data_IF_644078969911
#
_entry.id   IF_644078969911
#
_cell.length_a   1.000
_cell.length_b   1.000
_cell.length_c   1.000
_cell.angle_alpha   90.00
_cell.angle_beta   90.00
_cell.angle_gamma   90.00
#
_symmetry.space_group_name_H-M   'P 1'
#
loop_
_entity.id
_entity.type
_entity.pdbx_description
1 polymer ?
#
# COMPACT_ATOMS: atom_id res chain seq x y z
N UNK A 1 -19.65 -3.73 -14.58
CA UNK A 1 -18.30 -3.19 -14.32
C UNK A 1 -18.30 -3.31 -12.69
N UNK A 2 -17.41 -3.04 -11.87
CA UNK A 2 -17.51 -2.70 -10.87
C UNK A 2 -18.23 -2.14 -9.56
N UNK A 3 -18.95 -1.97 -9.00
CA UNK A 3 -19.34 -0.91 -7.49
C UNK A 3 -17.65 -0.71 -6.91
N UNK A 4 -17.39 0.82 -6.93
CA UNK A 4 -16.03 1.33 -6.65
C UNK A 4 -15.89 2.20 -5.20
N UNK A 5 -15.23 1.68 -4.30
CA UNK A 5 -15.47 2.59 -3.09
C UNK A 5 -13.66 3.15 -2.83
N UNK A 6 -13.73 3.77 -2.48
CA UNK A 6 -12.10 4.66 -1.80
C UNK A 6 -12.75 5.36 -0.49
N UNK A 7 -12.32 4.31 0.32
CA UNK A 7 -12.15 4.97 2.26
C UNK A 7 -10.80 4.86 2.14
N UNK A 8 -10.68 6.16 3.00
CA UNK A 8 -9.27 6.81 3.29
C UNK A 8 -9.50 7.17 4.79
N UNK A 9 -8.40 6.70 5.28
CA UNK A 9 -7.99 7.70 6.85
C UNK A 9 -6.83 9.23 6.84
N UNK A 10 -6.23 9.04 5.90
CA UNK A 10 -5.88 10.53 4.96
C UNK A 10 -6.81 11.38 4.65
N UNK A 11 -6.82 12.50 4.94
CA UNK A 11 -7.96 13.70 5.20
C UNK A 11 -7.50 13.88 3.32
N UNK A 12 -9.55 14.06 3.07
CA UNK A 12 -9.45 14.69 1.84
C UNK A 12 -8.96 16.23 1.47
N UNK A 13 -8.76 17.14 2.62
CA UNK A 13 -8.58 18.52 2.88
C UNK A 13 -6.93 18.66 2.57
N UNK A 14 -5.64 17.82 3.32
CA UNK A 14 -4.62 17.85 2.85
C UNK A 14 -3.96 17.36 1.00
N UNK A 15 -5.34 16.56 0.93
CA UNK A 15 -4.73 16.03 -0.83
C UNK A 15 -5.63 17.08 -1.90
N UNK A 16 -6.41 18.06 -1.25
CA UNK A 16 -7.01 18.71 -2.57
C UNK A 16 -6.17 19.50 -3.41
N UNK A 17 -6.84 18.72 -4.81
CA UNK A 17 -5.54 19.21 -5.99
C UNK A 17 -4.89 17.88 -6.47
N UNK A 18 -4.69 17.22 -5.50
CA UNK A 18 -3.05 16.30 -5.53
C UNK A 18 -3.76 15.08 -6.78
N UNK A 19 -3.22 14.59 -7.15
CA UNK A 19 -3.28 13.45 -8.36
C UNK A 19 -4.08 12.09 -7.23
N UNK A 20 -4.21 12.17 -6.39
CA UNK A 20 -4.72 11.05 -5.07
C UNK A 20 -5.76 11.19 -5.24
N UNK A 21 -6.42 12.29 -4.67
CA UNK A 21 -7.73 13.02 -4.74
C UNK A 21 -8.48 12.91 -6.38
N UNK A 22 -8.03 13.36 -6.88
CA UNK A 22 -8.13 12.40 -8.52
C UNK A 22 -9.03 11.19 -8.70
N UNK A 23 -7.88 10.81 -8.33
CA UNK A 23 -8.08 9.06 -8.45
C UNK A 23 -9.44 8.72 -7.96
N UNK A 24 -9.25 9.36 -6.52
CA UNK A 24 -10.58 9.06 -4.93
C UNK A 24 -11.81 9.36 -5.86
N UNK A 25 -12.13 10.59 -6.44
CA UNK A 25 -12.72 11.11 -6.88
C UNK A 25 -13.78 10.32 -8.10
N UNK A 26 -12.90 9.85 -8.75
CA UNK A 26 -13.40 8.17 -9.67
C UNK A 26 -14.01 7.19 -9.12
N UNK A 27 -13.72 7.60 -8.05
CA UNK A 27 -14.79 5.75 -7.13
C UNK A 27 -16.10 6.20 -6.77
N UNK A 28 -17.55 5.77 -7.05
CA UNK A 28 -18.70 5.51 -6.77
C UNK A 28 -18.62 6.17 -5.30
N UNK A 29 -18.15 5.41 -4.42
CA UNK A 29 -18.46 6.01 -3.08
C UNK A 29 -17.27 6.00 -2.39
N UNK A 30 -17.52 7.30 -1.18
CA UNK A 30 -15.92 7.34 -1.06
C UNK A 30 -15.94 8.19 0.55
N UNK A 31 -15.29 7.80 1.38
CA UNK A 31 -15.41 8.07 3.08
C UNK A 31 -14.22 8.63 3.11
N UNK A 32 -13.89 9.57 3.71
CA UNK A 32 -12.72 9.73 4.92
C UNK A 32 -13.07 9.55 6.15
N UNK A 33 -12.08 8.77 7.08
CA UNK A 33 -11.95 9.19 8.35
C UNK A 33 -10.97 10.17 8.86
N UNK A 34 -11.06 10.54 10.50
CA UNK A 34 -10.03 11.10 10.90
C UNK A 34 -9.41 10.41 12.26
N UNK A 35 -8.34 9.85 12.16
CA UNK A 35 -8.12 9.27 13.34
C UNK A 35 -7.15 7.87 12.81
N UNK A 36 -6.87 7.05 13.35
CA UNK A 36 -6.21 5.58 13.11
C UNK A 36 -6.95 4.95 12.15
N UNK A 37 -6.07 4.40 11.73
CA UNK A 37 -6.48 3.47 10.19
C UNK A 37 -7.35 2.12 10.55
N UNK A 38 -7.95 1.72 11.67
CA UNK A 38 -8.69 1.33 12.12
C UNK A 38 -10.17 1.70 11.96
N UNK A 39 -10.38 2.94 11.73
CA UNK A 39 -11.83 3.75 11.68
C UNK A 39 -12.03 2.96 10.15
N UNK A 40 -11.57 2.70 9.21
CA UNK A 40 -11.49 2.40 8.44
C UNK A 40 -12.31 0.51 8.11
N UNK A 41 -12.27 0.16 8.99
CA UNK A 41 -13.09 -1.47 9.51
C UNK A 41 -14.38 -1.28 9.25
N UNK A 42 -15.47 -0.19 10.03
CA UNK A 42 -16.40 -0.08 10.14
C UNK A 42 -17.42 -0.45 8.66
N UNK A 43 -16.32 0.55 7.90
CA UNK A 43 -17.22 1.46 6.66
C UNK A 43 -16.38 -0.01 5.43
N UNK A 44 -15.61 -0.84 5.68
CA UNK A 44 -14.93 -1.65 4.81
C UNK A 44 -16.24 -3.43 5.42
N UNK A 45 -16.35 -2.80 6.37
CA UNK A 45 -17.96 -4.02 6.27
C UNK A 45 -19.14 -3.78 5.51
N UNK A 46 -19.07 -1.93 5.71
CA UNK A 46 -20.08 -1.39 4.87
C UNK A 46 -20.33 -1.53 3.54
N UNK A 47 -19.04 -1.47 2.84
CA UNK A 47 -18.77 -1.31 1.51
C UNK A 47 -18.73 -3.00 1.25
N UNK A 48 -18.38 -3.93 1.81
CA UNK A 48 -18.35 -5.47 1.93
C UNK A 48 -20.09 -5.77 1.40
N UNK A 49 -20.93 -5.49 2.16
CA UNK A 49 -22.21 -5.70 2.26
C UNK A 49 -23.31 -4.84 1.90
N UNK A 50 -23.01 -3.86 1.28
CA UNK A 50 -23.82 -3.01 0.11
C UNK A 50 -24.03 -4.15 -1.30
N UNK A 51 -24.98 -3.32 -1.97
CA UNK A 51 -25.22 -4.01 -3.44
C UNK A 51 -24.67 -5.65 -3.62
N UNK A 52 -25.30 -6.59 -2.80
CA UNK A 52 -25.34 -7.67 -2.50
C UNK A 52 -24.87 -8.50 -4.41
N UNK A 53 -24.09 -9.20 -4.77
CA UNK A 53 -23.98 -9.81 -5.82
C UNK A 53 -23.21 -9.33 -6.97
N UNK A 54 -22.83 -7.42 -6.62
CA UNK A 54 -22.10 -6.86 -7.42
C UNK A 54 -20.40 -6.99 -7.20
N UNK A 55 -19.91 -7.53 -8.29
CA UNK A 55 -18.46 -7.35 -8.17
C UNK A 55 -17.76 -5.91 -7.73
N UNK A 56 -16.82 -5.54 -7.02
CA UNK A 56 -16.22 -5.08 -6.08
C UNK A 56 -14.97 -4.45 -5.97
N UNK A 57 -14.24 -3.04 -6.25
CA UNK A 57 -13.14 -2.14 -5.66
C UNK A 57 -13.87 -1.74 -5.05
N UNK A 58 -12.96 -2.31 -3.89
CA UNK A 58 -12.43 -1.43 -2.18
C UNK A 58 -10.99 -0.96 -2.43
N UNK A 59 -10.72 0.21 -2.00
CA UNK A 59 -8.97 1.05 -1.81
C UNK A 59 -9.13 1.26 -0.33
N UNK A 60 -8.49 0.51 0.35
CA UNK A 60 -8.13 1.22 2.16
C UNK A 60 -7.30 1.95 1.44
N UNK A 61 -7.00 3.11 1.58
CA UNK A 61 -5.99 4.32 1.62
C UNK A 61 -5.46 4.70 3.12
N UNK A 62 -4.16 3.91 3.81
CA UNK A 62 -4.09 4.04 5.03
C UNK A 62 -3.18 5.21 5.55
N UNK A 63 -2.74 5.79 6.61
CA UNK A 63 -1.65 6.58 6.94
C UNK A 63 -0.09 5.67 6.68
N UNK A 64 -1.04 4.24 7.46
CA UNK A 64 0.71 3.80 7.32
C UNK A 64 1.40 3.71 8.80
N UNK A 65 2.80 3.87 8.35
CA UNK A 65 4.24 4.39 9.00
C UNK A 65 4.44 5.74 8.43
N UNK A 66 3.87 6.61 8.39
CA UNK A 66 4.03 7.89 7.74
C UNK A 66 4.91 8.75 9.10
N UNK A 67 5.56 9.67 9.02
CA UNK A 67 6.16 10.29 10.10
C UNK A 67 5.40 11.51 10.39
N UNK A 68 4.99 11.97 11.56
CA UNK A 68 6.41 11.55 12.68
C UNK A 68 5.39 10.47 13.13
N UNK A 69 5.95 8.78 13.24
CA UNK A 69 5.71 7.47 13.19
C UNK A 69 4.90 7.22 14.18
N UNK A 70 5.18 7.59 15.60
CA UNK A 70 4.62 7.40 16.99
C UNK A 70 2.95 8.27 16.97
N UNK A 71 2.51 8.87 16.39
CA UNK A 71 1.67 9.77 16.03
C UNK A 71 0.35 8.83 15.46
N UNK A 72 0.73 8.11 14.46
CA UNK A 72 -0.05 6.74 13.58
C UNK A 72 -1.05 5.86 13.91
N UNK A 73 -0.56 5.25 15.31
CA UNK A 73 -1.17 4.47 15.66
C UNK A 73 -1.53 4.67 17.65
N UNK A 74 -2.23 3.96 18.50
CA UNK A 74 -2.65 4.41 19.75
C UNK A 74 -2.02 3.69 20.37
N UNK A 75 -1.34 4.22 21.85
CA UNK A 75 -0.07 4.30 22.11
C UNK A 75 -0.92 2.56 23.03
N UNK A 76 -1.85 2.05 23.40
CA UNK A 76 -2.10 1.33 23.98
C UNK A 76 -2.04 0.03 23.50
N UNK A 77 -1.77 -0.21 21.94
CA UNK A 77 -1.82 -0.80 20.51
C UNK A 77 -0.22 -1.28 20.84
N UNK A 78 0.60 -0.39 22.21
CA UNK A 78 1.84 -1.29 21.23
C UNK A 78 2.49 -2.49 21.87
N UNK A 79 3.22 -3.08 21.09
CA UNK A 79 3.63 -4.51 21.60
C UNK A 79 5.20 -4.50 21.78
N UNK A 80 5.84 -3.71 21.25
CA UNK A 80 7.55 -3.39 21.42
C UNK A 80 7.11 -2.15 22.38
N UNK A 81 8.38 -2.14 23.45
CA UNK A 81 8.64 -1.21 24.49
C UNK A 81 9.83 -1.48 25.09
N UNK A 82 10.30 -0.20 25.64
CA UNK A 82 9.43 0.50 25.87
C UNK A 82 9.17 1.85 24.66
N UNK A 83 8.24 2.60 25.03
CA UNK A 83 8.44 3.67 23.73
C UNK A 83 8.82 5.06 24.00
N UNK A 84 10.31 5.03 23.87
CA UNK A 84 11.46 5.91 24.49
C UNK A 84 12.01 5.95 22.98
N UNK A 85 12.29 5.34 21.69
CA UNK A 85 12.40 5.73 20.83
C UNK A 85 11.70 6.05 19.72
N UNK A 86 12.02 6.77 18.33
CA UNK A 86 11.31 6.44 17.01
C UNK A 86 10.96 5.04 16.58
N UNK A 87 12.22 4.40 16.63
CA UNK A 87 12.36 3.34 15.92
C UNK A 87 11.50 2.27 16.31
N UNK A 88 11.32 2.14 17.85
CA UNK A 88 10.04 1.43 18.68
C UNK A 88 8.66 1.85 18.26
N UNK A 89 8.59 2.91 17.63
CA UNK A 89 7.26 3.20 17.16
C UNK A 89 6.72 3.08 15.61
N UNK A 90 8.26 3.37 15.43
CA UNK A 90 7.95 2.44 13.48
C UNK A 90 7.80 1.02 13.65
N UNK A 91 8.69 0.22 14.45
CA UNK A 91 8.00 -1.24 14.57
C UNK A 91 6.74 -1.37 14.77
N UNK A 92 6.17 -0.76 16.04
CA UNK A 92 4.66 -0.47 16.20
C UNK A 92 4.03 -0.20 14.87
N UNK A 93 3.93 0.88 14.71
CA UNK A 93 3.48 1.39 13.32
C UNK A 93 3.15 0.76 11.61
N UNK A 94 4.23 -0.33 11.89
CA UNK A 94 4.34 -1.31 11.18
C UNK A 94 3.51 -2.74 11.32
N UNK A 95 3.68 -2.94 12.88
CA UNK A 95 2.73 -4.24 13.62
C UNK A 95 0.87 -3.36 13.90
N UNK A 96 0.81 -2.47 13.53
CA UNK A 96 -0.34 -1.64 13.53
C UNK A 96 -1.01 -1.83 12.58
N UNK A 97 -0.38 -2.02 11.25
CA UNK A 97 -0.61 -1.88 9.89
C UNK A 97 -1.39 -3.58 9.71
N UNK A 98 0.07 -4.53 10.01
CA UNK A 98 -0.42 -5.95 9.96
C UNK A 98 -1.34 -6.41 11.03
N UNK A 99 -1.68 -5.86 12.13
CA UNK A 99 -3.09 -6.61 12.57
C UNK A 99 -4.25 -6.20 11.68
N UNK A 100 -4.14 -4.71 11.50
CA UNK A 100 -5.14 -4.22 10.39
C UNK A 100 -5.38 -4.97 9.21
N UNK A 101 -4.49 -5.21 8.43
CA UNK A 101 -4.60 -6.63 7.20
C UNK A 101 -4.71 -7.43 7.94
N UNK A 102 -5.32 -8.08 8.86
CA UNK A 102 -5.48 -9.44 9.78
C UNK A 102 -6.65 -9.53 9.66
N UNK A 103 -7.13 -8.29 10.02
CA UNK A 103 -8.85 -7.99 10.23
C UNK A 103 -9.25 -8.02 8.86
N UNK A 104 -8.91 -7.07 8.26
CA UNK A 104 -9.04 -7.23 6.71
C UNK A 104 -9.55 -8.94 5.78
N UNK A 105 -8.37 -9.22 6.43
CA UNK A 105 -8.77 -11.03 5.64
C UNK A 105 -9.80 -11.51 6.72
N UNK A 106 -9.35 -11.72 7.74
CA UNK A 106 -10.41 -12.18 8.88
C UNK A 106 -11.92 -11.98 8.08
N UNK A 107 -12.44 -10.69 7.33
CA UNK A 107 -13.49 -10.38 7.07
C UNK A 107 -13.94 -10.80 5.73
N UNK A 108 -12.46 -11.23 4.85
CA UNK A 108 -13.01 -11.81 3.73
C UNK A 108 -12.50 -13.27 3.79
N UNK A 109 -12.48 -13.65 4.42
CA UNK A 109 -11.89 -15.51 4.41
C UNK A 109 -12.80 -16.60 4.03
N UNK A 110 -14.10 -16.10 3.98
CA UNK A 110 -15.43 -16.77 3.29
C UNK A 110 -16.10 -16.31 2.02
N UNK A 111 -15.32 -15.07 1.67
CA UNK A 111 -15.87 -13.81 0.31
C UNK A 111 -14.56 -14.37 -0.62
N UNK A 112 -15.69 -14.63 -2.05
CA UNK A 112 -14.50 -15.09 -2.83
C UNK A 112 -13.73 -13.82 -3.31
N UNK A 113 -12.71 -13.30 -2.69
CA UNK A 113 -11.53 -12.09 -2.52
C UNK A 113 -10.45 -11.89 -2.94
N UNK A 114 -9.90 -11.48 -2.89
CA UNK A 114 -8.23 -10.99 -3.20
C UNK A 114 -8.05 -9.63 -2.73
N UNK A 115 -6.95 -9.60 -2.12
CA UNK A 115 -6.45 -7.96 -2.02
C UNK A 115 -5.21 -7.96 -2.07
N UNK A 116 -5.06 -7.10 -2.61
CA UNK A 116 -3.51 -6.49 -3.11
C UNK A 116 -2.78 -5.32 -2.25
N UNK A 117 -1.96 -5.78 -1.55
CA UNK A 117 -1.15 -4.68 -0.62
C UNK A 117 -0.18 -4.07 -1.52
N UNK A 118 0.30 -2.88 -1.14
CA UNK A 118 1.54 -2.07 -1.37
C UNK A 118 1.56 -1.06 -0.80
N UNK A 119 3.13 -0.44 -0.55
CA UNK A 119 3.52 0.92 0.41
C UNK A 119 3.97 1.54 -0.98
N UNK A 120 3.25 2.84 -0.64
CA UNK A 120 3.64 4.11 -2.05
C UNK A 120 4.96 4.09 -1.83
N UNK A 121 5.68 4.48 -0.46
CA UNK A 121 7.10 4.46 -0.25
C UNK A 121 7.45 3.60 1.06
N UNK A 122 9.14 3.74 1.05
CA UNK A 122 9.29 3.20 2.21
C UNK A 122 10.27 4.81 2.85
N UNK A 123 10.80 4.43 3.90
CA UNK A 123 11.65 5.84 4.52
C UNK A 123 12.07 5.65 4.62
N UNK A 124 13.43 6.72 4.58
CA UNK A 124 15.34 6.72 4.86
C UNK A 124 15.00 7.04 6.70
N UNK A 125 16.28 6.41 7.05
CA UNK A 125 16.64 5.97 8.44
C UNK A 125 18.42 6.87 8.78
N UNK A 126 17.66 8.06 9.57
CA UNK A 126 19.20 8.64 10.03
C UNK A 126 19.24 9.14 11.64
N UNK A 127 19.95 8.43 12.62
CA UNK A 127 19.58 8.89 14.20
C UNK A 127 20.44 10.04 14.34
N UNK A 128 21.13 10.69 13.68
CA UNK A 128 21.51 12.11 13.61
C UNK A 128 20.33 13.12 13.37
N UNK A 129 19.39 12.96 13.00
CA UNK A 129 18.24 13.70 12.81
C UNK A 129 16.95 13.55 13.66
N UNK A 130 16.59 15.02 13.78
CA UNK A 130 15.90 14.96 14.90
C UNK A 130 14.64 14.10 14.90
N UNK A 131 13.95 13.90 13.47
CA UNK A 131 13.46 12.59 13.59
C UNK A 131 14.46 11.73 12.28
N UNK A 132 13.75 10.61 12.79
CA UNK A 132 15.11 9.58 12.44
C UNK A 132 14.41 9.00 11.64
N UNK A 133 13.16 8.86 11.13
CA UNK A 133 12.88 8.45 9.93
C UNK A 133 11.95 10.00 8.96
N UNK A 134 12.15 9.44 8.07
CA UNK A 134 11.73 10.42 6.63
C UNK A 134 12.12 10.13 5.46
N UNK A 135 10.93 10.77 4.88
CA UNK A 135 10.82 10.59 3.13
C UNK A 135 12.29 10.47 2.38
N UNK A 136 12.34 10.15 1.25
CA UNK A 136 12.93 10.31 0.39
C UNK A 136 13.49 11.57 -0.31
N UNK A 137 14.55 12.26 -0.15
CA UNK A 137 14.57 13.51 -0.85
C UNK A 137 14.87 13.69 -2.59
N UNK A 138 16.32 14.05 -2.42
CA UNK A 138 17.52 14.55 -3.65
C UNK A 138 18.65 12.96 -3.21
N UNK A 139 18.64 12.30 -4.14
CA UNK A 139 19.60 10.94 -4.38
C UNK A 139 19.35 9.93 -3.21
N UNK A 140 17.78 10.00 -2.73
CA UNK A 140 17.55 8.79 -1.93
C UNK A 140 18.31 7.61 -1.78
N UNK A 141 18.86 6.74 -0.26
CA UNK A 141 19.24 5.08 -0.38
C UNK A 141 17.96 4.52 -1.20
N UNK A 142 18.15 3.09 -1.24
CA UNK A 142 16.99 2.08 -1.28
C UNK A 142 15.75 2.07 -0.42
N UNK A 143 16.62 2.88 0.76
CA UNK A 143 15.63 2.76 2.16
C UNK A 143 13.95 3.53 1.22
N UNK A 144 14.48 4.49 1.01
CA UNK A 144 13.48 5.14 0.15
C UNK A 144 12.01 4.28 -0.86
N UNK A 145 12.39 3.65 -1.69
CA UNK A 145 12.23 2.48 -2.60
C UNK A 145 11.63 1.30 -2.47
N UNK A 146 12.60 0.78 -1.47
CA UNK A 146 11.98 -0.70 -1.06
C UNK A 146 10.84 -0.98 -0.15
N UNK A 147 9.63 -1.32 -0.57
CA UNK A 147 8.39 -1.19 -0.03
C UNK A 147 7.90 -2.65 0.04
N UNK A 148 7.22 -3.22 0.91
CA UNK A 148 6.44 -4.50 0.89
C UNK A 148 5.27 -4.31 -0.14
N UNK A 149 5.19 -5.81 -0.84
CA UNK A 149 3.80 -5.81 -1.76
C UNK A 149 3.53 -6.99 -1.88
N UNK A 150 2.22 -7.48 -2.03
CA UNK A 150 1.51 -8.60 -1.80
C UNK A 150 -0.08 -8.66 -2.51
N UNK A 151 0.11 -9.90 -3.05
CA UNK A 151 -1.43 -10.41 -3.19
C UNK A 151 -1.81 -11.26 -2.22
N UNK A 152 -2.82 -11.15 -1.91
CA UNK A 152 -3.26 -12.09 -0.50
C UNK A 152 -4.79 -12.82 -1.37
N UNK A 153 -5.01 -14.00 -1.33
CA UNK A 153 -6.21 -14.51 -1.86
C UNK A 153 -7.04 -15.24 -0.82
N UNK A 154 -8.19 -14.91 -0.49
CA UNK A 154 -9.42 -15.88 0.19
C UNK A 154 -9.52 -17.39 -0.10
N UNK A 155 -9.32 -18.28 1.18
CA UNK A 155 -9.45 -19.25 0.86
C UNK A 155 -10.18 -20.03 -0.41
N UNK A 156 -11.43 -19.44 -0.55
CA UNK A 156 -13.11 -19.26 -1.21
C UNK A 156 -12.06 -19.00 -2.70
N UNK A 157 -11.54 -18.15 -2.78
CA UNK A 157 -11.26 -18.33 -4.65
C UNK A 157 -10.21 -19.22 -5.52
N UNK A 158 -9.68 -20.41 -4.62
CA UNK A 158 -9.98 -21.47 -5.41
C UNK A 158 -8.01 -22.02 -5.47
N UNK A 159 -8.43 -22.88 -6.13
CA UNK A 159 -6.88 -23.12 -6.66
C UNK A 159 -5.87 -22.84 -7.82
N UNK A 160 -6.49 -21.86 -8.51
CA UNK A 160 -6.28 -21.45 -9.94
C UNK A 160 -5.48 -20.37 -9.66
N UNK A 161 -5.24 -19.67 -8.61
CA UNK A 161 -4.17 -18.40 -8.52
C UNK A 161 -3.00 -18.37 -8.17
N UNK A 162 -2.21 -17.58 -8.84
CA UNK A 162 -0.57 -17.67 -8.69
C UNK A 162 -0.31 -17.60 -7.07
N UNK A 163 0.68 -18.57 -6.54
CA UNK A 163 1.18 -18.01 -5.54
C UNK A 163 2.41 -18.09 -4.92
N UNK A 164 3.06 -17.44 -6.15
CA UNK A 164 4.59 -17.65 -6.22
C UNK A 164 5.60 -16.56 -5.89
N UNK A 165 6.33 -16.04 -5.06
CA UNK A 165 7.11 -15.46 -4.22
C UNK A 165 7.89 -14.78 -5.84
N UNK A 166 7.60 -13.94 -6.03
CA UNK A 166 8.68 -12.90 -7.05
C UNK A 166 9.63 -12.61 -6.17
N UNK A 167 11.07 -12.73 -6.43
CA UNK A 167 12.15 -12.87 -5.78
C UNK A 167 12.96 -11.71 -6.74
N UNK A 168 12.69 -11.22 -7.86
CA UNK A 168 13.39 -9.84 -8.92
C UNK A 168 12.77 -8.86 -8.25
N UNK A 169 13.50 -7.66 -8.80
CA UNK A 169 12.90 -6.31 -8.38
C UNK A 169 11.46 -6.19 -9.45
N UNK A 170 10.73 -5.89 -8.79
CA UNK A 170 9.08 -4.62 -9.12
C UNK A 170 9.39 -3.70 -8.97
N UNK A 171 9.21 -2.84 -10.01
CA UNK A 171 9.22 -1.54 -9.28
C UNK A 171 7.45 -1.62 -9.54
N UNK A 172 6.93 -0.55 -8.32
CA UNK A 172 5.68 0.06 -8.03
C UNK A 172 4.99 0.87 -9.41
N UNK A 173 5.88 1.61 -10.08
CA UNK A 173 5.24 2.18 -11.00
C UNK A 173 4.44 1.53 -12.46
N UNK A 174 4.87 0.27 -11.77
CA UNK A 174 3.90 -0.78 -12.84
C UNK A 174 2.90 -1.09 -12.47
N UNK A 175 2.42 -0.79 -11.58
CA UNK A 175 1.52 -1.37 -10.52
C UNK A 175 -0.38 -1.11 -11.41
N UNK A 176 -0.22 -0.31 -11.75
CA UNK A 176 -1.39 0.16 -12.96
C UNK A 176 -2.16 -0.86 -14.05
N UNK A 177 -0.91 -1.66 -14.47
CA UNK A 177 -0.62 -2.88 -15.83
C UNK A 177 -1.18 -3.84 -14.55
N UNK A 178 -0.08 -3.91 -13.43
CA UNK A 178 -0.30 -4.97 -12.66
C UNK A 178 -1.81 -5.41 -11.88
N UNK A 179 -2.13 -4.31 -11.69
CA UNK A 179 -3.94 -3.96 -10.90
C UNK A 179 -5.22 -4.76 -12.17
N UNK A 180 -4.98 -4.17 -13.41
CA UNK A 180 -5.35 -4.36 -14.42
C UNK A 180 -5.55 -5.63 -14.61
N UNK A 181 -4.34 -6.24 -14.62
CA UNK A 181 -4.43 -8.08 -15.09
C UNK A 181 -4.88 -8.69 -14.19
N UNK A 182 -4.62 -8.02 -13.11
CA UNK A 182 -5.49 -8.94 -11.63
C UNK A 182 -6.57 -8.46 -11.30
N UNK A 183 -7.24 -7.85 -11.64
CA UNK A 183 -8.34 -7.37 -11.97
C UNK A 183 -9.12 -8.08 -13.07
N UNK A 184 -8.47 -8.41 -14.31
CA UNK A 184 -8.87 -8.95 -15.18
C UNK A 184 -9.56 -8.07 -16.17
N UNK A 185 -9.26 -6.61 -16.13
CA UNK A 185 -9.37 -5.54 -16.94
C UNK A 185 -8.27 -5.57 -17.99
N UNK A 186 -8.61 -6.16 -19.08
CA UNK A 186 -7.59 -5.85 -20.43
C UNK A 186 -7.64 -4.94 -21.20
N UNK A 187 -6.72 -4.57 -21.96
CA UNK A 187 -6.63 -3.62 -23.40
C UNK A 187 -5.46 -4.11 -24.21
N UNK A 188 -6.39 -3.42 -25.27
CA UNK A 188 -5.62 -4.51 -26.51
C UNK A 188 -4.11 -4.63 -26.59
N UNK A 189 -2.96 -4.00 -25.83
CA UNK A 189 -1.70 -3.71 -26.13
C UNK A 189 -1.15 -4.16 -24.57
N UNK A 190 -1.91 -4.62 -23.25
CA UNK A 190 -1.43 -4.89 -22.63
C UNK A 190 -1.35 -6.15 -22.32
N UNK A 191 -0.74 -6.73 -21.47
CA UNK A 191 -0.39 -7.96 -20.37
C UNK A 191 -1.34 -8.41 -19.60
N UNK A 192 -2.08 -9.36 -20.11
CA UNK A 192 -3.61 -9.88 -19.42
C UNK A 192 -3.34 -10.87 -18.15
N UNK A 193 -2.41 -11.22 -18.02
CA UNK A 193 -2.24 -12.28 -16.30
C UNK A 193 -0.81 -11.22 -15.64
N UNK A 194 -1.38 -11.48 -13.94
CA UNK A 194 -0.14 -10.91 -13.39
C UNK A 194 1.23 -11.37 -14.00
N UNK A 195 1.37 -12.34 -14.04
CA UNK A 195 2.40 -13.38 -14.34
C UNK A 195 2.91 -12.70 -15.72
N UNK A 196 2.34 -12.02 -16.50
CA UNK A 196 3.42 -11.54 -18.17
C UNK A 196 3.46 -10.18 -17.52
N UNK A 197 2.47 -9.56 -16.69
CA UNK A 197 3.22 -8.14 -16.51
C UNK A 197 4.43 -8.50 -15.47
N UNK A 198 5.03 -9.09 -14.46
CA UNK A 198 5.67 -9.21 -13.62
C UNK A 198 6.83 -10.20 -14.43
N UNK A 199 7.03 -10.73 -15.36
CA UNK A 199 7.37 -11.63 -16.56
C UNK A 199 8.16 -10.16 -17.28
N UNK A 200 7.51 -9.21 -17.72
CA UNK A 200 7.94 -7.95 -18.82
C UNK A 200 8.46 -6.98 -18.30
N UNK A 201 8.40 -6.66 -17.27
CA UNK A 201 8.60 -5.76 -16.58
C UNK A 201 9.99 -6.37 -14.95
N UNK A 202 10.06 -7.47 -14.89
CA UNK A 202 10.97 -8.08 -14.18
C UNK A 202 12.51 -7.32 -13.67
N UNK A 203 13.14 -7.01 -12.89
CA UNK A 203 14.63 -6.17 -13.00
C UNK A 203 14.85 -4.92 -13.60
N UNK A 204 13.17 -4.27 -13.85
CA UNK A 204 13.49 -2.66 -14.61
C UNK A 204 13.29 -1.85 -13.03
N UNK A 205 14.44 -1.39 -12.48
CA UNK A 205 14.83 -0.72 -11.52
C UNK A 205 14.67 1.15 -11.73
N UNK A 206 14.14 1.58 -12.22
CA UNK A 206 14.53 2.85 -12.64
C UNK A 206 13.39 3.14 -11.43
N UNK A 207 14.16 4.25 -10.66
CA UNK A 207 13.28 5.15 -9.37
C UNK A 207 13.81 6.96 -9.87
N UNK A 208 12.98 7.78 -9.62
CA UNK A 208 13.28 9.18 -9.42
C UNK A 208 13.25 10.03 -8.28
N UNK A 209 13.95 11.11 -7.87
CA UNK A 209 14.42 11.71 -6.59
C UNK A 209 13.33 13.07 -7.13
N UNK A 210 13.37 13.88 -5.71
CA UNK A 210 12.23 14.83 -5.52
C UNK A 210 12.52 15.76 -6.72
N UNK A 211 13.73 15.95 -7.49
CA UNK A 211 13.87 16.81 -8.39
C UNK A 211 13.85 16.23 -10.43
N UNK A 212 12.89 14.82 -10.42
CA UNK A 212 13.05 14.03 -11.52
C UNK A 212 14.13 13.22 -11.92
N UNK A 213 15.01 13.47 -11.35
CA UNK A 213 16.52 12.55 -11.56
C UNK A 213 16.65 11.01 -11.63
N UNK A 214 16.40 10.58 -12.71
CA UNK A 214 16.04 9.04 -12.75
C UNK A 214 17.50 8.38 -12.26
N UNK A 215 17.15 7.01 -11.50
CA UNK A 215 18.77 6.67 -10.87
C UNK A 215 17.96 5.26 -11.06
N UNK A 216 19.02 4.47 -11.33
CA UNK A 216 19.22 2.63 -11.20
C UNK A 216 19.01 2.62 -9.87
N UNK A 217 17.68 1.76 -9.28
CA UNK A 217 17.71 1.09 -7.89
C UNK A 217 19.16 0.38 -7.62
N UNK A 218 18.85 -0.32 -7.84
CA UNK A 218 20.54 -1.25 -7.88
C UNK A 218 21.70 -0.66 -7.56
N UNK A 219 22.14 0.79 -8.16
CA UNK A 219 23.19 1.70 -8.12
C UNK A 219 23.20 2.11 -6.91
N UNK A 220 21.82 2.68 -5.97
CA UNK A 220 21.21 3.25 -5.30
C UNK A 220 22.70 2.36 -3.68
N UNK A 221 22.69 4.00 -2.69
CA UNK A 221 23.52 3.16 -1.42
C UNK A 221 22.55 2.56 -0.70
N UNK A 222 22.80 1.52 0.05
CA UNK A 222 21.55 0.59 0.82
C UNK A 222 20.42 1.89 1.86
N UNK A 223 21.46 2.50 2.30
CA UNK A 223 20.99 3.06 3.67
C UNK A 223 21.21 4.63 3.14
N UNK A 224 20.55 5.97 4.09
CA UNK A 224 20.95 7.20 3.89
C UNK A 224 22.46 7.49 4.05
N UNK A 225 23.08 6.73 5.12
CA UNK A 225 24.45 7.26 5.69
C UNK A 225 25.68 6.78 4.65
#
# INVERSE_FOLDING_TARGET
GFDTWWLSAQSAFRQNGTAVASIAMRARNRIYVRGYDELLLPHLAEALNSNPGCRKLIVLHLTGSHEPVCSNWPRDKAVFKPLDTEEVCYDNSIHYTDSLLGQVFAMLETRRASVMYFSDHGLEYDPTKEHVYFHGGIKPSQQAYHVPMFIWYSPTRGEHVDRQTVNSVFSTAYNDYLINAWMGVTRPAQPKTPEEVITRWQGKSDVFDANHNVFNYKALRNSFK
#
